data_IF_901267072899
#
_entry.id   IF_901267072899
#
_cell.length_a   1.000
_cell.length_b   1.000
_cell.length_c   1.000
_cell.angle_alpha   90.00
_cell.angle_beta   90.00
_cell.angle_gamma   90.00
#
_symmetry.space_group_name_H-M   'P 1'
#
loop_
_entity.id
_entity.type
_entity.pdbx_description
1 polymer ?
#
# COMPACT_ATOMS: atom_id res chain seq x y z
N UNK A 1 46.62 -41.13 24.94
CA UNK A 1 45.20 -41.26 24.10
C UNK A 1 44.13 -40.60 23.49
N UNK A 2 43.76 -39.80 23.49
CA UNK A 2 42.76 -38.72 23.27
C UNK A 2 41.86 -39.18 22.38
N UNK A 3 40.77 -39.04 23.52
CA UNK A 3 39.40 -39.43 22.73
C UNK A 3 38.56 -38.67 21.82
N UNK A 4 37.95 -39.37 20.51
CA UNK A 4 37.81 -38.90 19.16
C UNK A 4 35.96 -38.13 19.82
N UNK A 5 35.87 -36.92 19.55
CA UNK A 5 34.30 -36.87 19.87
C UNK A 5 33.69 -37.17 18.97
N UNK A 6 32.61 -37.38 18.78
CA UNK A 6 31.81 -38.08 17.47
C UNK A 6 31.22 -36.40 16.43
N UNK A 7 31.16 -36.43 15.55
CA UNK A 7 31.31 -35.75 14.12
C UNK A 7 29.51 -36.46 14.02
N UNK A 8 28.64 -34.74 14.20
CA UNK A 8 27.03 -35.01 14.05
C UNK A 8 26.62 -35.84 13.02
N UNK A 9 25.85 -36.19 12.19
CA UNK A 9 25.34 -36.56 10.99
C UNK A 9 25.12 -35.25 10.20
N UNK A 10 24.56 -35.55 8.77
CA UNK A 10 24.53 -34.45 8.08
C UNK A 10 22.95 -34.45 8.02
N UNK A 11 22.53 -33.31 8.33
CA UNK A 11 20.58 -32.84 8.57
C UNK A 11 20.28 -33.07 7.13
N UNK A 12 19.22 -34.05 7.18
CA UNK A 12 18.59 -34.07 5.59
C UNK A 12 17.92 -33.32 5.11
N UNK A 13 18.16 -32.73 3.72
CA UNK A 13 17.97 -31.73 3.04
C UNK A 13 16.48 -31.88 3.21
N UNK A 14 15.45 -30.82 3.65
CA UNK A 14 14.08 -30.47 3.77
C UNK A 14 13.59 -30.22 2.26
N UNK A 15 12.58 -30.92 1.27
CA UNK A 15 11.93 -30.80 0.52
C UNK A 15 11.74 -29.21 0.62
N UNK A 16 12.01 -28.85 -1.05
CA UNK A 16 11.50 -27.53 -1.28
C UNK A 16 10.02 -27.24 -1.12
N UNK A 17 9.30 -26.46 -0.48
CA UNK A 17 8.04 -26.12 -0.35
C UNK A 17 7.57 -25.27 -2.00
N UNK A 18 6.62 -25.70 -2.45
CA UNK A 18 6.04 -25.06 -3.66
C UNK A 18 5.50 -24.19 -3.11
N UNK A 19 6.25 -22.89 -3.32
CA UNK A 19 5.55 -21.56 -2.78
C UNK A 19 4.65 -21.24 -4.03
N UNK A 20 4.79 -21.53 -5.25
CA UNK A 20 3.90 -20.85 -6.80
C UNK A 20 2.42 -21.38 -6.87
N UNK A 21 1.93 -22.04 -5.72
CA UNK A 21 0.01 -22.13 -5.94
C UNK A 21 -0.40 -20.15 -6.12
N UNK A 22 -1.13 -19.93 -6.73
CA UNK A 22 -2.03 -19.00 -6.57
C UNK A 22 -2.93 -19.51 -5.87
N UNK A 23 -3.46 -18.61 -4.76
CA UNK A 23 -4.88 -18.98 -3.53
C UNK A 23 -6.03 -19.00 -4.39
N UNK A 24 -6.17 -20.12 -5.41
CA UNK A 24 -7.65 -19.86 -5.65
C UNK A 24 -8.62 -19.54 -4.63
N UNK A 25 -9.33 -18.37 -5.74
CA UNK A 25 -9.75 -17.68 -5.25
C UNK A 25 -11.03 -19.13 -5.42
N UNK A 26 -11.56 -19.07 -3.95
CA UNK A 26 -12.89 -19.44 -3.47
C UNK A 26 -13.28 -18.22 -3.13
N UNK A 27 -14.93 -18.27 -3.67
CA UNK A 27 -15.40 -17.39 -2.96
C UNK A 27 -16.26 -17.14 -1.65
N UNK A 28 -14.99 -16.56 -0.94
CA UNK A 28 -15.12 -16.74 0.72
C UNK A 28 -16.29 -15.37 0.27
N UNK A 29 -17.12 -15.17 1.51
CA UNK A 29 -18.18 -14.30 1.59
C UNK A 29 -17.22 -13.07 2.23
N UNK A 30 -17.45 -12.13 0.92
CA UNK A 30 -16.97 -10.91 0.86
C UNK A 30 -16.90 -10.15 2.23
N UNK A 31 -15.57 -10.19 2.64
CA UNK A 31 -15.11 -9.27 3.75
C UNK A 31 -15.47 -8.12 3.94
N UNK A 32 -16.75 -7.76 5.25
CA UNK A 32 -17.38 -6.32 5.36
C UNK A 32 -16.03 -5.52 5.39
N UNK A 33 -15.96 -4.29 4.17
CA UNK A 33 -14.92 -3.02 4.81
C UNK A 33 -15.81 -1.86 4.13
N UNK A 34 -14.66 -0.83 4.59
CA UNK A 34 -15.35 0.46 4.26
C UNK A 34 -14.58 1.23 3.41
N UNK A 35 -14.70 1.54 2.50
CA UNK A 35 -13.44 2.85 1.78
C UNK A 35 -13.76 4.07 2.33
N UNK A 36 -12.55 4.92 2.57
CA UNK A 36 -12.39 6.28 3.42
C UNK A 36 -11.26 6.64 2.16
N UNK A 37 -11.55 7.85 1.30
CA UNK A 37 -11.04 8.65 0.72
C UNK A 37 -10.68 10.39 1.56
N UNK A 38 -9.63 10.06 1.97
CA UNK A 38 -9.11 11.53 2.15
C UNK A 38 -8.90 12.89 1.41
N UNK A 39 -9.49 13.79 0.96
CA UNK A 39 -9.66 15.19 0.27
C UNK A 39 -9.29 16.39 0.99
N UNK A 40 -8.47 17.12 0.10
CA UNK A 40 -8.34 18.05 1.18
C UNK A 40 -7.41 19.57 0.05
N UNK A 41 -8.25 20.60 -0.32
CA UNK A 41 -7.90 21.28 -1.10
C UNK A 41 -6.41 22.06 -1.11
N UNK A 42 -5.50 21.76 -0.12
CA UNK A 42 -4.08 21.93 0.08
C UNK A 42 -3.23 21.40 -1.10
N UNK A 43 -2.70 21.70 -2.36
CA UNK A 43 -2.16 21.16 -2.75
C UNK A 43 -1.39 22.13 -3.46
N UNK A 44 0.01 21.82 -2.97
CA UNK A 44 1.21 22.25 -3.54
C UNK A 44 1.62 22.68 -5.50
N UNK A 45 1.22 21.34 -5.68
CA UNK A 45 2.00 20.89 -7.13
C UNK A 45 0.89 21.29 -7.83
N UNK A 46 -0.58 20.71 -7.45
CA UNK A 46 -1.54 21.24 -8.09
C UNK A 46 -2.78 21.38 -7.75
N UNK A 47 -3.23 22.67 -7.74
CA UNK A 47 -4.00 23.60 -6.78
C UNK A 47 -5.40 23.55 -7.08
N UNK A 48 -6.37 22.99 -6.15
CA UNK A 48 -7.73 22.74 -6.13
C UNK A 48 -7.46 20.94 -6.84
N UNK A 49 -6.47 20.45 -6.44
CA UNK A 49 -6.24 18.80 -6.50
C UNK A 49 -7.37 18.22 -7.12
N UNK A 50 -8.54 17.99 -5.91
CA UNK A 50 -9.55 16.93 -5.65
C UNK A 50 -10.89 17.16 -6.85
N UNK A 51 -11.02 18.49 -7.21
CA UNK A 51 -11.45 19.13 -7.79
C UNK A 51 -10.99 19.76 -9.61
N UNK A 52 -9.74 18.91 -9.60
CA UNK A 52 -9.48 19.14 -11.11
C UNK A 52 -10.20 18.04 -11.94
N UNK A 53 -10.62 19.12 -13.19
CA UNK A 53 -11.90 18.31 -14.04
C UNK A 53 -11.21 16.98 -15.29
N UNK A 54 -11.34 16.09 -14.86
CA UNK A 54 -10.92 14.83 -16.14
C UNK A 54 -12.44 14.64 -16.62
N UNK A 55 -12.87 14.52 -18.24
CA UNK A 55 -13.98 14.16 -18.84
C UNK A 55 -14.70 15.22 -18.05
N UNK A 56 -15.28 16.47 -17.88
CA UNK A 56 -16.20 16.71 -17.10
C UNK A 56 -16.46 16.27 -15.96
N UNK A 57 -15.90 15.63 -15.24
CA UNK A 57 -15.66 15.35 -13.82
C UNK A 57 -14.95 15.46 -12.90
N UNK A 58 -15.35 16.00 -11.44
CA UNK A 58 -13.82 16.22 -10.70
C UNK A 58 -13.37 14.85 -10.59
N UNK A 59 -11.98 15.13 -10.15
CA UNK A 59 -11.33 14.06 -10.04
C UNK A 59 -11.50 13.59 -8.66
N UNK A 60 -11.88 13.46 -7.64
CA UNK A 60 -12.12 13.10 -6.34
C UNK A 60 -13.56 11.94 -6.92
N UNK A 61 -14.62 12.37 -7.31
CA UNK A 61 -15.53 11.64 -8.05
C UNK A 61 -15.37 10.38 -8.72
N UNK A 62 -14.10 10.69 -9.62
CA UNK A 62 -13.73 9.55 -10.24
C UNK A 62 -13.11 8.32 -9.88
N UNK A 63 -12.51 8.56 -8.32
CA UNK A 63 -11.61 7.80 -7.44
C UNK A 63 -12.71 7.62 -6.74
N UNK A 64 -14.19 7.92 -5.92
CA UNK A 64 -15.00 6.83 -5.18
C UNK A 64 -15.78 6.27 -6.11
N UNK A 65 -15.71 6.49 -7.56
CA UNK A 65 -16.72 5.78 -8.46
C UNK A 65 -15.63 4.56 -8.63
N UNK A 66 -14.43 4.32 -8.92
CA UNK A 66 -14.07 3.06 -8.89
C UNK A 66 -13.43 2.23 -7.65
N UNK A 67 -13.81 3.42 -6.54
CA UNK A 67 -14.05 2.63 -4.97
C UNK A 67 -15.03 1.98 -4.90
N UNK A 68 -15.96 2.46 -5.01
CA UNK A 68 -17.57 1.67 -5.34
C UNK A 68 -17.48 0.62 -5.37
N UNK A 69 -16.94 0.21 -6.60
CA UNK A 69 -17.00 -1.01 -7.55
C UNK A 69 -15.97 -1.98 -7.25
N UNK A 70 -15.45 -2.19 -5.65
CA UNK A 70 -14.30 -2.82 -4.93
C UNK A 70 -15.30 -3.44 -4.18
N UNK A 71 -16.51 -3.53 -4.10
CA UNK A 71 -16.98 -3.80 -3.42
C UNK A 71 -17.38 -3.91 -2.00
N UNK A 72 -17.03 -2.67 -1.79
CA UNK A 72 -16.91 -2.32 -0.46
C UNK A 72 -18.90 -1.78 0.05
N UNK A 73 -18.75 -2.25 1.33
CA UNK A 73 -20.12 -1.51 2.06
C UNK A 73 -20.73 -0.29 2.09
N UNK A 74 -19.51 0.57 1.77
CA UNK A 74 -19.39 2.05 1.66
C UNK A 74 -18.23 2.83 1.27
N UNK A 75 -18.30 3.84 0.63
CA UNK A 75 -17.34 4.84 0.05
C UNK A 75 -17.64 6.29 0.42
N UNK A 76 -16.65 6.60 1.20
CA UNK A 76 -16.97 8.07 1.92
C UNK A 76 -15.63 9.04 1.69
N UNK A 77 -16.10 10.31 1.19
CA UNK A 77 -14.90 10.90 0.89
C UNK A 77 -15.32 12.20 2.13
N UNK A 78 -13.38 12.04 3.13
CA UNK A 78 -13.92 12.92 3.77
C UNK A 78 -12.87 14.01 3.88
N UNK A 79 -13.27 15.25 3.58
CA UNK A 79 -12.78 16.29 3.30
C UNK A 79 -12.89 17.72 4.37
N UNK A 80 -12.25 18.73 4.19
CA UNK A 80 -12.27 19.51 4.33
C UNK A 80 -12.78 20.81 4.13
N UNK A 81 -13.33 21.01 3.16
CA UNK A 81 -13.45 21.66 1.93
C UNK A 81 -15.26 21.60 1.37
N UNK A 82 -16.00 22.98 1.66
CA UNK A 82 -17.31 22.84 1.57
C UNK A 82 -17.74 22.97 -0.05
N UNK A 83 -16.25 23.06 -1.31
CA UNK A 83 -16.66 22.85 -2.80
C UNK A 83 -16.19 21.39 -2.96
N UNK A 84 -15.84 20.34 -2.43
CA UNK A 84 -15.07 19.26 -2.47
C UNK A 84 -16.56 18.23 -1.87
N UNK A 85 -17.04 19.19 -0.75
CA UNK A 85 -18.74 18.34 -0.60
C UNK A 85 -19.71 18.53 -1.61
N UNK A 86 -19.68 19.86 -1.91
CA UNK A 86 -20.58 20.35 -2.79
C UNK A 86 -20.75 19.08 -4.21
N UNK A 87 -18.83 19.22 -4.79
CA UNK A 87 -18.91 18.13 -5.64
C UNK A 87 -19.39 16.70 -5.79
N UNK A 88 -18.95 16.32 -4.54
CA UNK A 88 -19.57 15.01 -4.08
C UNK A 88 -20.51 15.12 -4.54
N UNK A 89 -22.26 15.77 -2.90
CA UNK A 89 -22.85 15.83 -3.82
C UNK A 89 -23.74 15.80 -5.11
N UNK A 90 -23.49 17.04 -6.14
CA UNK A 90 -23.88 16.89 -7.23
C UNK A 90 -23.41 15.45 -8.17
N UNK A 91 -22.62 14.43 -7.99
CA UNK A 91 -22.10 13.20 -8.53
C UNK A 91 -23.24 12.22 -7.46
N UNK A 92 -23.99 12.44 -6.40
CA UNK A 92 -23.90 11.63 -5.64
C UNK A 92 -22.85 10.64 -5.16
N UNK A 93 -22.20 11.16 -4.40
CA UNK A 93 -21.08 10.52 -4.06
C UNK A 93 -21.28 10.70 -2.17
N UNK A 94 -21.34 10.14 -1.09
CA UNK A 94 -21.16 10.67 0.25
C UNK A 94 -19.87 10.82 0.34
N UNK A 95 -20.39 11.88 0.90
CA UNK A 95 -19.05 12.84 1.58
C UNK A 95 -19.24 13.56 3.12
N UNK A 96 -18.42 13.32 3.85
CA UNK A 96 -18.37 14.16 5.16
C UNK A 96 -17.69 15.21 5.55
N UNK A 97 -17.79 16.37 6.20
CA UNK A 97 -16.81 17.26 6.51
C UNK A 97 -16.27 16.79 8.15
N UNK A 98 -14.45 17.06 7.54
CA UNK A 98 -13.79 16.78 8.57
C UNK A 98 -12.72 18.23 8.98
N UNK A 99 -12.36 18.07 9.99
CA UNK A 99 -11.17 19.24 10.48
C UNK A 99 -10.36 20.06 9.36
N UNK A 100 -10.05 20.74 9.07
CA UNK A 100 -8.64 21.45 8.04
C UNK A 100 -7.77 21.58 8.56
N UNK A 101 -7.29 20.95 10.14
CA UNK A 101 -6.43 21.36 10.81
C UNK A 101 -5.23 20.12 10.72
N UNK A 102 -6.09 18.67 10.18
CA UNK A 102 -5.10 17.35 10.21
C UNK A 102 -3.63 17.80 9.49
N UNK A 103 -2.67 16.79 10.27
CA UNK A 103 -1.40 17.04 9.55
C UNK A 103 -1.38 16.09 8.34
N UNK A 104 -1.98 14.95 8.83
CA UNK A 104 -1.80 13.72 7.62
C UNK A 104 -3.16 13.29 7.34
N UNK A 105 -2.77 12.58 5.85
CA UNK A 105 -4.01 12.02 5.84
C UNK A 105 -5.30 10.93 6.89
N UNK A 106 -3.64 10.13 7.68
CA UNK A 106 -4.38 9.20 8.52
C UNK A 106 -5.62 9.81 9.71
N UNK A 107 -4.50 10.49 10.17
CA UNK A 107 -5.27 11.62 11.12
C UNK A 107 -6.71 12.13 10.66
N UNK A 108 -7.10 12.51 9.42
CA UNK A 108 -8.58 12.56 8.70
C UNK A 108 -9.10 12.03 8.89
N UNK A 109 -8.65 10.35 8.43
CA UNK A 109 -9.21 9.51 8.49
C UNK A 109 -9.85 8.74 10.18
N UNK A 110 -8.72 8.66 10.71
CA UNK A 110 -9.35 8.67 12.29
C UNK A 110 -9.94 9.18 12.88
N UNK A 111 -10.68 10.79 12.96
CA UNK A 111 -11.67 11.70 12.93
C UNK A 111 -12.39 11.13 11.69
N UNK A 112 -12.52 10.40 11.04
CA UNK A 112 -14.03 9.94 9.92
C UNK A 112 -14.42 8.65 10.12
N UNK A 113 -13.55 7.79 11.18
CA UNK A 113 -13.72 6.66 11.25
C UNK A 113 -15.00 6.67 12.87
N UNK A 114 -14.22 7.80 13.92
CA UNK A 114 -15.20 8.06 14.73
C UNK A 114 -16.46 8.68 14.55
N UNK A 115 -16.57 9.63 13.64
CA UNK A 115 -17.74 10.13 13.39
C UNK A 115 -18.75 9.10 12.64
N UNK A 116 -18.39 8.18 12.14
CA UNK A 116 -19.20 6.70 11.17
C UNK A 116 -19.37 5.84 12.25
N UNK A 117 -18.74 5.86 13.62
CA UNK A 117 -18.90 4.87 14.34
C UNK A 117 -17.73 3.59 13.99
N UNK A 118 -16.89 3.70 13.74
CA UNK A 118 -16.34 2.92 12.96
C UNK A 118 -15.23 2.24 14.23
N UNK A 119 -14.65 1.40 14.49
CA UNK A 119 -13.90 1.03 15.55
C UNK A 119 -13.46 -0.81 15.85
N UNK A 120 -12.50 -0.66 16.63
CA UNK A 120 -12.01 -2.19 16.97
C UNK A 120 -11.84 -2.64 15.38
N UNK A 121 -12.09 -3.99 15.21
CA UNK A 121 -11.98 -4.31 13.74
C UNK A 121 -12.36 -4.42 12.77
N UNK A 122 -13.37 -3.60 12.89
CA UNK A 122 -13.76 -3.04 11.46
C UNK A 122 -12.46 -2.57 10.53
N UNK A 123 -13.00 -3.09 9.25
CA UNK A 123 -11.47 -2.84 8.19
C UNK A 123 -12.40 -1.53 7.41
N UNK A 124 -11.41 -0.50 7.41
CA UNK A 124 -11.02 0.56 6.33
C UNK A 124 -10.05 0.42 5.74
N UNK A 125 -10.41 0.94 4.56
CA UNK A 125 -9.04 0.70 3.01
C UNK A 125 -9.39 2.15 2.73
N UNK A 126 -7.83 3.36 2.92
CA UNK A 126 -7.62 4.59 2.91
C UNK A 126 -7.27 4.45 1.04
N UNK A 127 -8.23 5.01 0.40
CA UNK A 127 -7.73 5.22 -0.99
C UNK A 127 -7.30 6.37 -1.30
N UNK A 128 -6.34 6.64 -1.72
CA UNK A 128 -5.82 7.98 -1.80
C UNK A 128 -6.67 8.92 -3.08
N UNK A 129 -6.95 10.52 -2.81
CA UNK A 129 -8.02 10.94 -3.41
C UNK A 129 -7.33 11.48 -5.03
N UNK A 130 -6.60 11.08 -5.15
CA UNK A 130 -5.59 11.20 -6.19
C UNK A 130 -5.33 10.26 -7.29
N UNK A 131 -5.72 9.03 -6.77
CA UNK A 131 -5.79 7.66 -7.78
C UNK A 131 -6.74 7.22 -8.45
N UNK A 132 -7.28 8.29 -9.66
CA UNK A 132 -8.40 7.82 -10.61
C UNK A 132 -8.72 6.85 -11.30
N UNK A 133 -7.04 6.42 -11.36
CA UNK A 133 -7.51 4.76 -11.90
C UNK A 133 -7.16 3.66 -10.88
N UNK A 134 -7.21 3.93 -9.91
CA UNK A 134 -7.04 2.60 -9.35
C UNK A 134 -8.05 1.74 -9.29
N UNK A 135 -7.36 0.58 -9.25
CA UNK A 135 -7.97 -1.05 -9.16
C UNK A 135 -8.76 -1.08 -8.34
N UNK A 136 -10.15 -1.80 -8.35
CA UNK A 136 -11.09 -1.66 -7.60
C UNK A 136 -10.87 -3.64 -7.15
N UNK A 137 -10.09 -4.24 -7.66
CA UNK A 137 -9.65 -5.62 -7.79
C UNK A 137 -8.67 -5.23 -6.30
N UNK A 138 -7.58 -4.35 -6.42
CA UNK A 138 -6.48 -3.96 -5.53
C UNK A 138 -7.26 -3.46 -4.28
N UNK A 139 -8.13 -2.69 -3.87
CA UNK A 139 -8.67 -2.35 -3.09
C UNK A 139 -9.52 -3.41 -2.29
N UNK A 140 -10.30 -4.37 -3.07
CA UNK A 140 -10.75 -5.82 -2.01
C UNK A 140 -9.61 -6.89 -1.47
N UNK A 141 -8.58 -6.85 -2.26
CA UNK A 141 -7.72 -7.19 -1.93
C UNK A 141 -6.97 -6.97 -0.82
N UNK A 142 -6.57 -5.75 -0.70
CA UNK A 142 -6.15 -4.80 0.42
C UNK A 142 -6.71 -5.20 2.05
N UNK A 143 -8.04 -4.57 1.59
CA UNK A 143 -9.11 -5.08 2.98
C UNK A 143 -9.31 -6.61 3.10
N UNK A 144 -8.83 -7.57 2.46
CA UNK A 144 -8.70 -9.43 2.59
C UNK A 144 -7.51 -9.38 3.86
N UNK A 145 -6.75 -8.65 3.45
CA UNK A 145 -5.76 -8.96 3.95
C UNK A 145 -5.54 -9.03 5.69
N UNK A 146 -6.36 -8.49 6.02
CA UNK A 146 -6.53 -8.58 7.58
C UNK A 146 -7.32 -9.17 7.99
N UNK A 147 -8.03 -9.65 7.16
CA UNK A 147 -8.69 -11.54 7.50
C UNK A 147 -8.56 -12.55 7.60
N UNK A 148 -7.15 -12.34 6.82
CA UNK A 148 -5.94 -13.36 6.65
C UNK A 148 -5.12 -13.16 7.65
N UNK A 149 -4.84 -12.13 8.08
CA UNK A 149 -3.96 -11.69 9.06
C UNK A 149 -4.62 -11.13 10.18
N UNK A 150 -4.78 -11.67 11.23
CA UNK A 150 -5.62 -11.30 12.54
C UNK A 150 -4.80 -10.38 13.51
N UNK A 151 -2.87 -11.05 13.40
CA UNK A 151 -2.35 -10.28 13.88
C UNK A 151 -2.07 -9.01 13.45
N UNK A 152 -2.18 -8.37 12.32
CA UNK A 152 -1.98 -7.43 11.73
C UNK A 152 -3.02 -5.92 11.88
N UNK A 153 -2.34 -5.03 12.01
CA UNK A 153 -3.26 -3.81 12.45
C UNK A 153 -3.63 -2.73 11.19
N UNK A 154 -2.64 -3.24 10.12
CA UNK A 154 -2.14 -2.58 8.75
C UNK A 154 -2.18 -3.48 7.61
N UNK A 155 -3.19 -3.21 6.51
CA UNK A 155 -2.51 -4.10 5.45
C UNK A 155 -1.99 -3.33 4.54
N UNK A 156 -1.40 -3.73 3.20
CA UNK A 156 -0.83 -2.19 2.35
C UNK A 156 -0.80 -3.59 1.16
N UNK A 157 -0.25 -3.07 0.11
CA UNK A 157 0.29 -3.67 -1.75
C UNK A 157 1.60 -3.43 -2.03
N UNK A 158 2.19 -4.08 -2.57
CA UNK A 158 3.08 -3.77 -3.11
C UNK A 158 3.64 -4.77 -4.45
N UNK A 159 4.29 -4.17 -5.53
CA UNK A 159 4.35 -5.11 -6.84
C UNK A 159 5.82 -5.09 -6.83
N UNK A 160 6.60 -6.06 -8.09
CA UNK A 160 7.70 -6.92 -8.54
C UNK A 160 8.19 -5.13 -8.97
N UNK A 161 9.62 -4.66 -8.98
CA UNK A 161 10.86 -3.82 -9.30
C UNK A 161 11.20 -4.67 -10.75
N UNK A 162 10.66 -3.77 -11.77
CA UNK A 162 11.60 -4.54 -13.08
C UNK A 162 13.04 -3.78 -13.61
N UNK A 163 13.25 -2.47 -12.99
CA UNK A 163 14.41 -1.85 -13.26
C UNK A 163 15.45 -1.18 -12.14
N UNK A 164 16.90 -1.50 -12.67
CA UNK A 164 17.70 -0.77 -11.81
C UNK A 164 17.34 0.62 -10.84
N UNK A 165 16.88 1.19 -12.47
CA UNK A 165 17.00 2.72 -12.11
C UNK A 165 15.64 3.10 -11.19
N UNK A 166 14.28 2.05 -11.17
CA UNK A 166 13.30 2.18 -10.04
C UNK A 166 13.89 1.86 -8.83
N UNK A 167 14.73 0.49 -8.50
CA UNK A 167 15.40 0.01 -7.06
C UNK A 167 15.77 1.32 -6.87
N UNK A 168 16.84 1.36 -7.37
CA UNK A 168 18.24 2.98 -6.66
C UNK A 168 17.36 3.88 -6.37
N UNK A 169 16.14 4.70 -6.81
CA UNK A 169 15.15 5.55 -7.03
C UNK A 169 14.93 5.92 -5.41
N UNK A 170 15.10 6.52 -4.57
CA UNK A 170 14.49 7.31 -3.83
C UNK A 170 13.21 7.33 -3.37
N UNK A 171 12.81 7.92 -4.59
CA UNK A 171 11.08 8.18 -4.49
C UNK A 171 10.47 6.91 -4.56
N UNK A 172 11.03 5.42 -5.16
CA UNK A 172 10.54 4.29 -5.03
C UNK A 172 10.96 3.70 -3.37
N UNK A 173 9.75 3.80 -3.04
CA UNK A 173 9.76 2.71 -1.85
C UNK A 173 9.65 1.49 -2.24
N UNK A 174 10.87 1.07 -1.23
CA UNK A 174 10.94 -0.63 -1.25
C UNK A 174 10.43 -1.33 0.21
N UNK A 175 9.95 -2.68 -0.23
CA UNK A 175 9.14 -3.25 1.15
C UNK A 175 10.26 -4.85 0.96
N UNK A 176 10.47 -4.68 2.50
CA UNK A 176 11.04 -6.38 2.43
C UNK A 176 9.82 -7.30 3.18
N UNK A 177 9.68 -8.43 3.12
CA UNK A 177 8.51 -9.16 3.78
C UNK A 177 9.08 -10.35 4.37
N UNK A 178 8.60 -11.15 5.37
CA UNK A 178 8.77 -12.17 5.76
C UNK A 178 8.26 -13.21 5.44
N UNK A 179 8.20 -14.26 5.06
CA UNK A 179 7.71 -15.68 4.74
C UNK A 179 6.19 -15.98 4.99
N UNK A 180 5.87 -15.13 6.08
CA UNK A 180 4.51 -15.06 5.58
C UNK A 180 3.28 -13.27 5.25
N UNK A 181 4.10 -12.98 4.51
CA UNK A 181 4.32 -12.01 3.50
C UNK A 181 3.64 -10.50 4.56
N UNK A 182 4.17 -10.30 6.05
CA UNK A 182 4.23 -9.48 6.66
C UNK A 182 5.78 -8.42 6.17
N UNK A 183 5.69 -7.08 6.21
CA UNK A 183 6.71 -6.23 6.35
C UNK A 183 7.64 -6.30 7.34
N UNK A 184 8.92 -6.55 6.97
CA UNK A 184 10.11 -6.41 7.56
C UNK A 184 10.43 -5.16 7.90
N UNK A 185 10.06 -4.34 6.78
CA UNK A 185 10.70 -2.54 6.61
C UNK A 185 10.53 -2.46 5.90
N UNK A 186 10.40 -0.75 5.11
CA UNK A 186 10.15 0.15 4.35
C UNK A 186 10.92 0.52 4.29
N UNK A 187 12.12 1.14 2.69
CA UNK A 187 13.02 2.17 3.02
C UNK A 187 12.98 2.66 1.44
N UNK A 188 13.74 3.82 1.18
CA UNK A 188 13.40 4.49 0.19
C UNK A 188 15.34 4.04 -0.19
N UNK A 189 16.20 3.82 0.55
CA UNK A 189 17.18 2.90 0.33
C UNK A 189 17.13 1.78 -0.67
N UNK A 190 17.72 1.18 -1.90
CA UNK A 190 17.69 -0.27 -1.90
C UNK A 190 17.83 -1.15 -1.37
N UNK A 191 16.98 -2.15 -1.17
CA UNK A 191 16.19 -2.99 0.09
C UNK A 191 15.77 -3.99 -0.73
N UNK A 192 15.85 -5.19 -0.85
CA UNK A 192 17.05 -5.85 0.13
C UNK A 192 18.63 -5.77 -0.79
N UNK A 193 19.65 -5.52 -0.13
CA UNK A 193 20.61 -5.00 -0.82
C UNK A 193 21.58 -6.48 -1.15
N UNK A 194 21.70 -6.81 -2.31
CA UNK A 194 22.45 -8.32 -3.10
C UNK A 194 23.91 -7.67 -2.80
N UNK A 195 25.09 -8.23 -1.31
CA UNK A 195 25.93 -7.48 -1.23
C UNK A 195 26.91 -7.65 -2.42
N UNK A 196 27.10 -9.27 -3.10
CA UNK A 196 27.96 -9.61 -4.01
C UNK A 196 27.08 -8.95 -5.52
N UNK A 197 26.15 -8.32 -5.73
CA UNK A 197 25.74 -8.41 -7.09
C UNK A 197 25.14 -6.48 -6.49
N UNK A 198 25.90 -5.77 -6.26
CA UNK A 198 25.64 -4.38 -6.39
C UNK A 198 25.46 -3.52 -7.74
N UNK A 199 24.53 -2.94 -7.91
CA UNK A 199 24.83 -2.06 -9.34
C UNK A 199 24.22 -2.69 -10.27
N UNK A 200 23.61 -4.13 -10.59
CA UNK A 200 23.13 -5.29 -10.96
C UNK A 200 21.46 -5.28 -10.88
N UNK A 201 20.33 -5.52 -11.89
CA UNK A 201 19.65 -6.18 -11.99
C UNK A 201 19.38 -8.03 -11.49
N UNK A 202 20.07 -7.81 -10.13
CA UNK A 202 19.92 -9.35 -9.89
C UNK A 202 18.84 -10.14 -9.90
N UNK A 203 17.51 -9.53 -9.93
CA UNK A 203 16.72 -10.71 -9.84
C UNK A 203 16.45 -10.78 -11.75
N UNK A 204 16.60 -10.02 -12.42
CA UNK A 204 16.53 -10.13 -13.70
C UNK A 204 16.86 -11.76 -14.49
N UNK A 205 16.36 -12.93 -15.14
CA UNK A 205 16.49 -13.54 -15.24
C UNK A 205 17.65 -13.83 -16.20
N UNK A 206 18.10 -12.78 -17.16
CA UNK A 206 19.06 -12.65 -18.21
C UNK A 206 20.51 -12.61 -17.16
N UNK A 207 20.41 -11.36 -16.15
CA UNK A 207 21.31 -11.60 -15.16
C UNK A 207 21.84 -12.51 -14.39
N UNK A 208 20.56 -13.36 -14.03
CA UNK A 208 20.86 -14.63 -12.88
C UNK A 208 21.86 -15.70 -13.75
N UNK A 209 21.37 -15.79 -15.12
CA UNK A 209 22.35 -17.18 -15.84
C UNK A 209 23.52 -16.44 -15.88
N UNK A 210 24.18 -15.47 -15.97
CA UNK A 210 25.62 -15.04 -16.24
C UNK A 210 26.43 -15.34 -14.98
N UNK A 211 25.63 -15.14 -13.77
CA UNK A 211 26.74 -15.48 -12.60
C UNK A 211 26.32 -16.28 -11.85
N UNK A 212 27.41 -17.38 -11.40
CA UNK A 212 26.99 -18.57 -10.59
C UNK A 212 26.92 -17.99 -8.91
N UNK A 213 25.64 -18.28 -8.33
CA UNK A 213 25.09 -18.10 -6.89
C UNK A 213 24.05 -17.08 -7.42
N UNK A 214 23.47 -16.59 -8.22
CA UNK A 214 22.11 -16.01 -8.71
C UNK A 214 21.24 -16.83 -8.88
N UNK A 215 21.50 -17.92 -9.01
CA UNK A 215 20.28 -19.56 -9.51
C UNK A 215 19.19 -19.43 -8.91
N UNK A 216 20.07 -19.45 -7.36
CA UNK A 216 19.75 -19.65 -5.74
C UNK A 216 18.49 -18.62 -5.52
N UNK A 217 18.79 -16.57 -6.41
CA UNK A 217 17.55 -16.38 -6.01
C UNK A 217 16.65 -16.13 -7.32
N UNK A 218 16.48 -16.82 -8.65
CA UNK A 218 15.79 -17.14 -9.65
C UNK A 218 14.14 -16.76 -9.15
N UNK A 219 13.30 -15.66 -9.77
CA UNK A 219 11.74 -15.82 -8.54
C UNK A 219 12.16 -14.97 -7.84
N UNK A 220 13.05 -14.55 -7.32
CA UNK A 220 12.84 -13.13 -6.10
C UNK A 220 13.39 -12.06 -6.45
N UNK A 221 12.42 -10.91 -6.73
CA UNK A 221 12.58 -9.63 -6.87
C UNK A 221 11.98 -8.50 -5.79
N UNK A 222 12.82 -7.21 -5.51
CA UNK A 222 12.50 -5.87 -4.66
C UNK A 222 11.24 -5.72 -5.34
N UNK A 223 10.53 -5.24 -4.09
CA UNK A 223 9.09 -4.88 -3.80
C UNK A 223 9.30 -3.50 -3.89
N UNK A 224 8.39 -2.59 -4.84
CA UNK A 224 8.24 -1.55 -4.58
C UNK A 224 6.60 -1.68 -3.81
N UNK A 225 6.68 -0.54 -3.16
CA UNK A 225 5.03 -0.19 -2.01
C UNK A 225 4.76 0.54 -2.53
N UNK A 226 2.77 0.12 -2.78
CA UNK A 226 2.14 0.83 -3.17
C UNK A 226 1.19 1.26 -2.19
N UNK A 227 1.19 2.82 -2.41
CA UNK A 227 0.94 4.04 -1.39
C UNK A 227 -0.90 3.71 -1.11
N UNK A 228 -1.38 2.22 -1.03
CA UNK A 228 -2.83 1.86 -0.72
C UNK A 228 -2.75 1.15 0.49
N UNK A 229 -3.48 1.64 1.48
CA UNK A 229 -3.51 0.58 3.15
C UNK A 229 -4.77 0.46 3.48
N UNK A 230 -4.92 -0.91 4.10
CA UNK A 230 -6.71 -1.62 4.86
C UNK A 230 -5.68 -1.50 6.41
N UNK A 231 -6.74 -0.72 7.61
CA UNK A 231 -6.78 -0.81 8.64
C UNK A 231 -7.69 -1.23 9.25
N UNK A 232 -7.20 -2.01 10.67
CA UNK A 232 -8.39 -2.17 12.06
C UNK A 232 -8.56 -0.69 11.88
N UNK A 233 -10.22 -0.29 12.29
CA UNK A 233 -10.42 0.76 12.60
C UNK A 233 -10.03 1.51 14.12
N UNK A 234 -10.27 0.29 15.21
CA UNK A 234 -9.10 0.81 16.48
C UNK A 234 -7.95 1.12 16.04
N UNK A 235 -7.30 0.54 15.73
CA UNK A 235 -5.79 1.19 15.50
C UNK A 235 -5.41 2.41 14.56
N UNK A 236 -6.33 2.55 13.63
CA UNK A 236 -6.22 3.80 12.96
C UNK A 236 -6.71 5.20 13.44
N UNK A 237 -7.76 4.95 14.04
CA UNK A 237 -8.19 5.83 15.80
C UNK A 237 -7.31 6.25 16.51
N UNK A 238 -6.43 5.22 17.13
CA UNK A 238 -5.39 5.22 17.74
C UNK A 238 -4.22 5.68 17.45
N UNK A 239 -3.71 5.88 15.85
CA UNK A 239 -2.41 5.81 15.15
C UNK A 239 -2.22 7.70 15.34
N UNK A 240 -3.22 8.27 15.10
CA UNK A 240 -2.38 10.07 15.47
C UNK A 240 -2.25 10.34 17.15
N UNK A 241 -2.12 9.22 17.75
CA UNK A 241 -1.65 9.42 19.33
C UNK A 241 0.10 8.48 19.22
N UNK A 242 0.17 7.90 18.36
CA UNK A 242 1.42 7.24 18.33
C UNK A 242 2.58 8.40 17.75
N UNK A 243 3.66 8.39 18.89
CA UNK A 243 4.71 8.89 18.55
C UNK A 243 5.19 8.99 17.52
N UNK A 244 5.85 9.74 16.99
CA UNK A 244 6.83 10.01 15.41
C UNK A 244 7.58 9.47 15.87
N UNK A 245 8.16 8.48 14.65
CA UNK A 245 9.43 7.31 14.72
C UNK A 245 10.48 7.82 14.42
N UNK A 246 12.22 7.67 14.78
CA UNK A 246 12.70 8.24 14.06
C UNK A 246 13.08 7.86 12.94
N UNK A 247 12.55 6.79 12.41
CA UNK A 247 13.16 6.50 11.16
C UNK A 247 11.79 6.64 10.19
N UNK A 248 10.41 6.62 10.81
CA UNK A 248 9.47 7.80 10.11
C UNK A 248 10.10 8.60 9.35
N UNK A 249 10.62 9.88 10.43
CA UNK A 249 10.88 11.13 10.31
C UNK A 249 12.01 11.21 9.00
N UNK A 250 13.48 10.10 9.06
CA UNK A 250 14.30 10.40 8.57
C UNK A 250 14.15 10.08 6.79
N UNK A 251 13.21 8.53 6.87
CA UNK A 251 12.71 8.10 5.27
C UNK A 251 11.68 9.11 4.80
N UNK A 252 10.66 9.52 6.11
CA UNK A 252 9.66 10.44 5.70
C UNK A 252 8.49 9.31 5.02
N UNK A 253 8.18 8.06 5.53
CA UNK A 253 7.52 7.06 5.83
C UNK A 253 6.68 6.69 6.96
N UNK A 254 5.07 7.32 6.26
CA UNK A 254 4.76 7.35 7.99
C UNK A 254 4.14 5.95 8.57
N UNK A 255 4.12 5.05 7.43
CA UNK A 255 3.78 3.77 7.87
C UNK A 255 5.25 2.81 8.88
N UNK A 256 6.28 3.65 8.95
CA UNK A 256 7.26 3.47 9.96
C UNK A 256 7.00 3.58 11.26
N UNK A 257 6.07 4.22 11.87
CA UNK A 257 5.44 4.64 12.80
C UNK A 257 4.71 3.43 13.47
N UNK A 258 4.04 2.50 12.59
CA UNK A 258 3.33 1.44 13.19
C UNK A 258 4.22 0.15 13.50
N UNK A 259 5.09 -0.01 12.76
CA UNK A 259 6.40 -0.85 12.96
C UNK A 259 7.24 -0.77 13.78
N UNK A 260 7.38 0.60 14.08
CA UNK A 260 8.43 1.04 15.20
C UNK A 260 7.89 1.12 17.04
N UNK A 261 6.44 0.92 16.51
CA UNK A 261 5.66 0.46 18.31
C UNK A 261 4.91 -0.65 17.72
N UNK A 262 5.74 -1.76 17.48
CA UNK A 262 5.50 -3.09 17.41
C UNK A 262 4.17 -3.61 16.98
N UNK A 263 3.34 -2.91 15.36
CA UNK A 263 2.23 -3.74 14.43
C UNK A 263 2.83 -4.02 13.64
N UNK A 264 2.00 -4.91 13.47
CA UNK A 264 2.37 -6.08 11.50
C UNK A 264 1.60 -5.10 11.00
N UNK A 265 2.17 -4.85 9.46
CA UNK A 265 1.65 -4.93 8.42
C UNK A 265 1.72 -5.92 7.14
N UNK A 266 0.32 -6.41 6.84
CA UNK A 266 0.52 -7.21 5.90
C UNK A 266 0.77 -6.63 4.52
N UNK A 267 1.38 -7.62 3.92
CA UNK A 267 1.36 -7.15 2.08
C UNK A 267 0.82 -8.01 1.06
N UNK A 268 0.20 -7.41 0.44
CA UNK A 268 -0.13 -8.32 -0.80
C UNK A 268 0.44 -7.70 -2.20
N UNK A 269 1.16 -8.81 -2.86
CA UNK A 269 2.10 -8.83 -3.91
C UNK A 269 1.40 -8.92 -4.85
N UNK A 270 0.92 -7.37 -5.60
CA UNK A 270 0.26 -7.50 -6.94
C UNK A 270 1.30 -7.76 -8.08
N UNK A 271 0.80 -8.61 -9.07
CA UNK A 271 1.39 -9.01 -10.57
C UNK A 271 2.15 -7.76 -10.98
N UNK A 272 1.26 -6.46 -10.94
CA UNK A 272 1.08 -6.13 -12.27
C UNK A 272 1.43 -4.40 -10.91
N UNK A 273 1.86 -3.35 -11.55
CA UNK A 273 1.88 -2.03 -11.07
C UNK A 273 0.55 -1.45 -11.15
N UNK A 274 -0.15 -0.05 -10.23
CA UNK A 274 -1.09 0.34 -10.08
C UNK A 274 -1.15 1.37 -11.36
N UNK A 275 -2.23 1.99 -11.41
CA UNK A 275 -2.30 3.38 -12.66
C UNK A 275 -1.66 4.46 -12.29
N UNK A 276 -1.55 5.26 -12.98
CA UNK A 276 -0.81 6.21 -12.81
C UNK A 276 -1.60 7.24 -11.64
N UNK A 277 -1.48 7.62 -10.22
CA UNK A 277 -1.63 8.70 -10.08
C UNK A 277 -1.67 10.26 -10.46
N UNK A 278 -2.23 10.91 -9.66
CA UNK A 278 -2.21 12.89 -10.37
C UNK A 278 -1.22 13.20 -9.33
N UNK A 279 0.04 14.11 -9.57
CA UNK A 279 0.56 14.38 -8.31
C UNK A 279 0.96 16.07 -9.20
N UNK A 280 1.15 15.56 -10.48
CA UNK A 280 1.42 17.32 -11.60
C UNK A 280 0.37 17.59 -12.58
N UNK A 281 0.59 18.46 -12.93
CA UNK A 281 0.16 18.66 -13.95
C UNK A 281 -0.06 18.36 -15.03
N UNK A 282 1.03 17.21 -15.75
CA UNK A 282 1.56 16.13 -16.42
C UNK A 282 0.76 15.13 -16.18
N UNK A 283 0.88 15.16 -14.96
CA UNK A 283 0.08 13.52 -14.84
C UNK A 283 -1.52 13.80 -14.63
N UNK A 284 -1.61 14.85 -14.78
CA UNK A 284 -3.04 14.84 -14.61
C UNK A 284 -3.92 15.10 -16.60
N UNK A 285 -2.56 15.63 -17.17
CA UNK A 285 -2.85 15.27 -18.70
C UNK A 285 -3.12 13.95 -19.48
N UNK A 286 -1.99 13.14 -18.54
CA UNK A 286 -1.58 11.55 -18.65
C UNK A 286 -2.82 11.05 -18.23
N UNK A 287 -3.49 11.17 -17.61
CA UNK A 287 -5.06 10.77 -16.76
C UNK A 287 -6.11 11.02 -17.70
N UNK A 288 -6.25 12.30 -18.38
CA UNK A 288 -7.16 12.69 -18.83
C UNK A 288 -7.23 11.96 -20.53
N UNK A 289 -6.33 11.90 -20.78
CA UNK A 289 -5.90 11.31 -22.17
C UNK A 289 -6.38 9.30 -22.06
N UNK A 290 -5.95 9.14 -20.93
CA UNK A 290 -6.61 7.61 -20.63
C UNK A 290 -7.83 7.51 -20.00
N UNK A 291 -8.59 8.48 -20.27
CA UNK A 291 -10.34 8.73 -19.62
C UNK A 291 -10.76 9.42 -20.68
N UNK A 292 -10.56 9.96 -21.42
CA UNK A 292 -11.27 9.95 -22.61
C UNK A 292 -11.53 9.38 -23.63
#
# INVERSE_FOLDING_TARGET
>A
MPSATPVPAPISASTPVDTSAPLAATAAAATPFTVLIPARMASSRLPNKPLADIAGVPMVVHVARRAAQSGALRTVVAADDARILHACRQHGIEAMNTRDTHPSGSDRLAEACTLLGLDGDDIVVNVQGDEPLIDPALIAAVAALLHAHPEASMGTAAHPIASLADYTNPNVVKVVCDARGLASYFSRAPIPCARDHAGSSWWDGAAAQAQPGVAALAGFAPLRHIGIYSYRAGFLRQFPTLAQAPTEAIEALEQLRALWHGHRIAVYQSASAPGPGVDTPEDLERVRALLA
#
